data_IF_294491477558
#
_entry.id   IF_294491477558
#
_cell.length_a   1.000
_cell.length_b   1.000
_cell.length_c   1.000
_cell.angle_alpha   90.00
_cell.angle_beta   90.00
_cell.angle_gamma   90.00
#
_symmetry.space_group_name_H-M   'P 1'
#
loop_
_entity.id
_entity.type
_entity.pdbx_description
1 polymer ?
#
# COMPACT_ATOMS: atom_id res chain seq x y z
N UNK A 1 -10.11 13.23 -6.23
CA UNK A 1 -11.31 12.02 -6.35
C UNK A 1 -10.80 11.10 -7.03
N UNK A 2 -11.69 10.05 -6.31
CA UNK A 2 -11.45 8.45 -6.76
C UNK A 2 -11.92 8.33 -7.70
N UNK A 3 -11.38 7.68 -8.90
CA UNK A 3 -12.04 7.68 -10.33
C UNK A 3 -12.83 5.88 -10.25
N UNK A 4 -12.42 5.31 -9.44
CA UNK A 4 -12.90 4.25 -9.17
C UNK A 4 -13.95 3.78 -7.90
N UNK A 5 -15.56 3.39 -8.76
CA UNK A 5 -16.68 3.63 -7.93
C UNK A 5 -16.60 2.22 -7.22
N UNK A 6 -15.83 1.32 -8.04
CA UNK A 6 -16.48 -0.14 -7.22
C UNK A 6 -14.49 -1.25 -7.69
N UNK A 7 -14.59 -1.82 -6.29
CA UNK A 7 -13.33 -2.53 -6.24
C UNK A 7 -13.25 -3.41 -7.57
N UNK A 8 -12.57 -3.98 -7.93
CA UNK A 8 -12.34 -5.18 -9.40
C UNK A 8 -12.65 -6.42 -8.36
N UNK A 9 -12.48 -7.80 -9.21
CA UNK A 9 -12.32 -8.76 -8.43
C UNK A 9 -11.30 -9.07 -7.57
N UNK A 10 -11.55 -9.73 -6.55
CA UNK A 10 -10.75 -10.39 -5.57
C UNK A 10 -9.99 -11.71 -5.65
N UNK A 11 -8.97 -11.87 -5.88
CA UNK A 11 -7.56 -12.77 -6.07
C UNK A 11 -8.06 -13.21 -4.56
N UNK A 12 -8.45 -14.69 -5.15
CA UNK A 12 -8.10 -15.71 -3.51
C UNK A 12 -6.75 -16.45 -3.27
N UNK A 13 -6.15 -16.00 -4.10
CA UNK A 13 -4.52 -16.67 -3.99
C UNK A 13 -3.37 -15.75 -4.36
N UNK A 14 -2.52 -15.85 -3.47
CA UNK A 14 -2.28 -16.36 -2.70
C UNK A 14 -2.69 -16.76 -1.14
N UNK A 15 -3.80 -15.53 -1.37
CA UNK A 15 -4.31 -14.79 0.14
C UNK A 15 -5.11 -13.60 -0.74
N UNK A 16 -6.33 -13.53 -0.55
CA UNK A 16 -7.31 -12.77 -0.85
C UNK A 16 -6.48 -10.83 -1.04
N UNK A 17 -6.56 -10.34 -2.08
CA UNK A 17 -5.96 -9.10 -2.92
C UNK A 17 -6.20 -8.66 -3.93
N UNK A 18 -6.27 -7.67 -3.87
CA UNK A 18 -6.47 -6.77 -5.96
C UNK A 18 -5.65 -5.65 -5.72
N UNK A 19 -5.68 -5.23 -7.29
CA UNK A 19 -5.28 -4.16 -7.81
C UNK A 19 -5.81 -3.23 -8.49
N UNK A 20 -6.21 -2.10 -8.01
CA UNK A 20 -6.96 -0.95 -8.34
C UNK A 20 -6.44 0.09 -9.50
N UNK A 21 -6.37 -0.57 -10.58
CA UNK A 21 -5.44 0.85 -11.92
C UNK A 21 -6.28 2.24 -11.68
N UNK A 22 -5.09 3.34 -12.04
CA UNK A 22 -5.98 4.40 -11.76
C UNK A 22 -6.98 5.12 -11.10
N UNK A 23 -6.41 5.17 -9.48
CA UNK A 23 -7.38 4.61 -8.65
C UNK A 23 -7.94 6.55 -8.63
N UNK A 24 -6.79 7.28 -8.56
CA UNK A 24 -6.80 9.14 -8.55
C UNK A 24 -7.48 9.41 -10.31
N UNK A 25 -7.98 10.37 -10.05
CA UNK A 25 -7.86 11.27 -11.42
C UNK A 25 -6.90 12.00 -11.56
N UNK A 26 -6.35 12.63 -12.56
CA UNK A 26 -4.98 13.01 -13.09
C UNK A 26 -5.07 14.54 -11.97
N UNK A 27 -5.76 15.60 -12.03
CA UNK A 27 -6.02 16.76 -11.07
C UNK A 27 -5.62 16.03 -9.79
N UNK A 28 -6.34 15.40 -9.18
CA UNK A 28 -6.35 14.87 -7.64
C UNK A 28 -4.73 14.60 -7.49
N UNK A 29 -4.56 13.55 -8.30
CA UNK A 29 -2.75 13.00 -8.24
C UNK A 29 -1.94 13.49 -8.42
N UNK A 30 -1.99 14.72 -9.21
CA UNK A 30 -1.19 16.10 -9.02
C UNK A 30 -1.17 16.72 -7.80
N UNK A 31 -2.36 17.16 -7.51
CA UNK A 31 -2.46 17.92 -6.15
C UNK A 31 -1.94 16.97 -4.99
N UNK A 32 -2.17 15.55 -4.93
CA UNK A 32 -1.51 14.78 -3.45
C UNK A 32 0.23 14.41 -4.15
N UNK A 33 0.54 14.51 -4.91
CA UNK A 33 1.97 14.09 -5.21
C UNK A 33 2.35 16.01 -5.02
N UNK A 34 1.90 16.65 -5.34
CA UNK A 34 2.87 18.15 -5.15
C UNK A 34 2.67 18.42 -3.29
N UNK A 35 1.88 17.47 -2.84
CA UNK A 35 1.50 18.07 -1.07
C UNK A 35 2.37 16.69 -0.45
N UNK A 36 2.73 16.17 -1.10
CA UNK A 36 3.31 14.48 -0.15
C UNK A 36 5.12 15.30 -0.71
N UNK A 37 5.46 16.04 -1.60
CA UNK A 37 6.80 15.98 -2.16
C UNK A 37 7.05 18.01 -0.90
N UNK A 38 5.90 17.96 -0.28
CA UNK A 38 6.56 19.15 0.63
C UNK A 38 6.71 18.72 2.04
N UNK A 39 6.21 17.20 2.54
CA UNK A 39 6.52 17.01 3.42
C UNK A 39 7.62 16.63 3.66
N UNK A 40 8.36 16.85 5.02
CA UNK A 40 9.14 16.26 6.12
C UNK A 40 9.27 14.76 6.05
N UNK A 41 10.94 14.11 5.63
CA UNK A 41 10.71 12.64 5.88
C UNK A 41 11.72 12.47 6.57
N UNK A 42 11.73 11.42 7.66
CA UNK A 42 12.90 10.68 8.12
C UNK A 42 13.28 9.20 7.72
N UNK A 43 14.98 9.19 7.78
CA UNK A 43 15.37 7.97 7.59
C UNK A 43 14.72 7.06 8.62
N UNK A 44 14.35 6.06 8.29
CA UNK A 44 14.05 4.12 9.11
C UNK A 44 14.64 3.46 8.86
N UNK A 45 15.34 2.83 9.91
CA UNK A 45 16.10 1.13 9.41
C UNK A 45 16.12 0.73 10.31
N UNK A 46 15.85 -0.88 10.78
CA UNK A 46 15.70 -1.81 11.53
C UNK A 46 16.32 -2.68 10.84
N UNK A 47 16.47 -4.58 11.32
CA UNK A 47 16.42 -5.55 10.63
C UNK A 47 15.26 -5.78 10.06
N UNK A 48 14.41 -5.35 10.06
CA UNK A 48 12.95 -5.85 8.78
C UNK A 48 13.08 -4.51 8.01
N UNK A 49 13.78 -3.63 7.92
CA UNK A 49 13.49 -2.68 6.88
C UNK A 49 13.96 -1.35 6.78
N UNK A 50 14.64 -0.92 5.40
CA UNK A 50 15.03 0.81 5.62
C UNK A 50 14.44 1.27 4.29
N UNK A 51 14.14 2.71 4.59
CA UNK A 51 13.35 3.68 3.78
C UNK A 51 13.16 4.93 4.55
N UNK A 52 12.48 5.87 3.95
CA UNK A 52 12.09 6.95 4.41
C UNK A 52 10.56 7.53 4.89
N UNK A 53 10.04 7.56 5.65
CA UNK A 53 9.16 7.94 6.15
C UNK A 53 8.14 9.26 6.53
N UNK A 54 7.02 9.57 6.22
CA UNK A 54 6.91 11.19 6.74
C UNK A 54 6.15 10.49 8.08
N UNK A 55 5.63 11.57 9.02
CA UNK A 55 4.69 11.77 9.98
C UNK A 55 3.27 11.14 9.74
N UNK A 56 3.06 10.30 10.18
CA UNK A 56 1.44 9.86 10.09
C UNK A 56 0.54 11.13 9.90
N UNK A 57 -0.04 10.62 8.88
CA UNK A 57 -0.81 11.76 8.11
C UNK A 57 -2.46 11.51 8.48
N UNK A 58 -2.85 10.93 9.19
CA UNK A 58 -4.82 10.23 9.90
C UNK A 58 -4.91 11.65 9.97
N UNK A 59 -4.47 12.38 10.70
CA UNK A 59 -5.08 13.50 11.45
C UNK A 59 -4.71 14.78 10.93
N UNK A 60 -3.90 14.77 9.81
CA UNK A 60 -3.21 16.20 9.15
C UNK A 60 -4.50 16.84 8.54
N UNK A 61 -4.90 18.07 8.90
CA UNK A 61 -5.68 19.06 7.95
C UNK A 61 -4.73 19.63 7.15
N UNK A 62 -4.74 19.04 5.98
CA UNK A 62 -4.25 19.74 4.64
C UNK A 62 -5.23 19.63 3.60
N UNK A 63 -5.55 20.47 2.31
CA UNK A 63 -6.63 19.89 1.63
C UNK A 63 -7.02 19.48 0.85
N UNK A 64 -5.02 18.45 0.08
CA UNK A 64 -5.10 17.12 -0.42
C UNK A 64 -5.09 15.99 0.45
N UNK A 65 -4.48 16.39 1.38
CA UNK A 65 -3.86 15.13 1.53
C UNK A 65 -5.59 14.49 2.83
N UNK A 66 -6.71 15.52 3.16
CA UNK A 66 -7.65 15.49 3.39
C UNK A 66 -8.64 14.98 2.29
N UNK A 67 -8.41 15.08 0.73
CA UNK A 67 -9.33 14.60 -0.02
C UNK A 67 -8.99 13.23 -0.82
N UNK A 68 -7.50 12.90 -0.38
CA UNK A 68 -6.71 11.86 -0.31
C UNK A 68 -7.77 10.66 0.61
N UNK A 69 -7.51 10.96 2.15
CA UNK A 69 -7.98 10.62 3.05
C UNK A 69 -9.10 10.32 2.98
N UNK A 70 -10.14 10.93 2.23
CA UNK A 70 -11.69 10.74 1.95
C UNK A 70 -11.98 9.81 0.70
N UNK A 71 -10.63 9.72 -0.63
CA UNK A 71 -10.54 8.80 -1.85
C UNK A 71 -10.25 7.27 -1.16
N UNK A 72 -9.59 7.60 0.40
CA UNK A 72 -8.52 5.94 0.51
C UNK A 72 -9.93 5.89 1.47
N UNK A 73 -10.65 6.29 2.36
CA UNK A 73 -10.54 5.78 4.00
C UNK A 73 -12.54 6.52 3.67
N UNK A 74 -13.19 7.31 2.90
CA UNK A 74 -14.83 7.21 3.27
C UNK A 74 -15.56 6.67 3.54
N UNK A 75 -16.81 7.00 4.29
CA UNK A 75 -17.23 5.74 4.80
C UNK A 75 -18.16 4.72 3.54
N UNK A 76 -18.45 5.30 2.53
CA UNK A 76 -18.83 4.44 1.39
C UNK A 76 -17.96 3.79 1.11
N UNK A 77 -16.72 4.42 0.31
CA UNK A 77 -15.52 3.55 0.25
C UNK A 77 -15.35 1.65 1.00
N UNK A 78 -15.56 2.61 1.96
CA UNK A 78 -14.66 1.27 3.41
C UNK A 78 -15.94 0.56 3.49
N UNK A 79 -17.17 0.82 3.09
CA UNK A 79 -18.17 -0.18 3.16
C UNK A 79 -18.04 -1.45 1.75
N UNK A 80 -17.74 -0.43 0.68
CA UNK A 80 -17.76 -0.96 -0.55
C UNK A 80 -16.30 -2.03 -0.74
N UNK A 81 -15.20 -2.12 0.42
CA UNK A 81 -14.05 -2.39 0.13
C UNK A 81 -14.23 -3.76 1.16
N UNK A 82 -15.03 -3.71 2.34
CA UNK A 82 -15.32 -4.47 3.43
C UNK A 82 -16.28 -6.00 2.62
N UNK A 83 -17.21 -5.38 1.99
CA UNK A 83 -18.53 -6.04 1.45
C UNK A 83 -17.82 -6.58 -0.01
N UNK A 84 -16.48 -6.38 -0.70
CA UNK A 84 -15.21 -6.95 -1.77
C UNK A 84 -14.61 -7.90 -1.18
N UNK A 85 -14.13 -7.68 0.11
CA UNK A 85 -13.34 -8.59 0.60
C UNK A 85 -14.14 -9.54 1.62
N UNK A 86 -14.86 -9.28 1.88
CA UNK A 86 -15.97 -10.22 2.92
C UNK A 86 -15.90 -10.40 4.34
N UNK A 87 -15.15 -9.02 4.79
CA UNK A 87 -14.79 -9.24 5.77
C UNK A 87 -15.72 -7.93 7.13
N UNK A 88 -15.40 -8.28 8.25
CA UNK A 88 -16.00 -7.21 8.81
C UNK A 88 -15.98 -5.85 8.86
N UNK A 89 -17.27 -5.09 9.33
CA UNK A 89 -17.23 -3.64 9.27
C UNK A 89 -15.81 -2.91 9.19
N UNK A 90 -15.51 -2.01 8.22
CA UNK A 90 -14.13 -0.86 8.68
C UNK A 90 -14.47 0.34 9.41
N UNK A 91 -13.82 0.51 10.46
CA UNK A 91 -14.04 1.54 11.22
C UNK A 91 -13.50 2.78 10.82
N UNK A 92 -12.12 2.71 10.56
CA UNK A 92 -11.49 3.73 10.48
C UNK A 92 -10.40 3.49 9.22
N UNK A 93 -9.52 4.11 8.91
CA UNK A 93 -8.23 3.89 8.29
C UNK A 93 -6.96 5.09 8.55
N UNK A 94 -5.63 4.39 8.84
CA UNK A 94 -4.17 5.13 8.78
C UNK A 94 -3.62 5.04 7.88
N UNK A 95 -2.85 6.58 7.54
CA UNK A 95 -1.99 6.51 6.22
C UNK A 95 -0.44 6.89 6.85
N UNK A 96 0.30 6.26 6.14
CA UNK A 96 1.68 6.99 5.97
C UNK A 96 2.34 7.17 4.89
N UNK A 97 3.23 8.27 4.40
CA UNK A 97 3.93 8.26 3.03
C UNK A 97 5.37 7.84 3.34
N UNK A 98 5.91 6.93 2.21
CA UNK A 98 6.89 5.85 2.55
C UNK A 98 7.79 6.63 0.95
N UNK A 99 9.12 6.67 1.05
CA UNK A 99 10.31 7.09 0.11
C UNK A 99 11.01 5.97 0.27
N UNK A 100 11.03 4.46 -1.17
CA UNK A 100 11.87 3.97 -0.59
C UNK A 100 13.43 4.34 -2.36
N UNK A 101 14.42 4.45 -1.36
CA UNK A 101 15.59 4.85 -2.77
C UNK A 101 16.58 3.09 -2.72
N UNK A 102 17.81 4.27 -3.81
CA UNK A 102 18.67 2.37 -3.68
C UNK A 102 19.09 2.25 -2.53
N UNK A 103 18.72 0.21 -2.55
CA UNK A 103 19.07 -0.02 -1.32
C UNK A 103 18.17 -0.73 0.07
N UNK A 104 17.15 0.65 -0.13
CA UNK A 104 15.96 0.34 0.46
C UNK A 104 14.98 -1.24 0.49
N UNK A 105 14.53 -1.03 1.49
CA UNK A 105 13.49 -2.43 1.48
C UNK A 105 12.63 -2.55 2.81
N UNK A 106 11.79 -3.49 2.57
CA UNK A 106 10.71 -4.08 3.87
C UNK A 106 10.71 -5.53 3.60
N UNK A 107 11.64 -6.64 4.41
CA UNK A 107 11.59 -7.99 4.44
C UNK A 107 10.58 -8.38 4.68
N UNK A 108 10.42 -9.54 4.61
CA UNK A 108 9.19 -10.48 4.87
C UNK A 108 8.02 -10.16 6.43
N UNK A 109 7.14 -9.97 6.09
CA UNK A 109 6.22 -9.91 7.31
C UNK A 109 4.88 -10.28 6.79
N UNK A 110 3.68 -10.26 7.45
CA UNK A 110 2.31 -10.76 7.69
C UNK A 110 1.39 -9.37 7.72
N UNK A 111 1.89 -8.52 8.39
CA UNK A 111 1.36 -7.17 8.84
C UNK A 111 -0.24 -7.85 10.23
N UNK A 112 0.65 -8.73 11.07
CA UNK A 112 -0.39 -8.53 12.06
C UNK A 112 -0.40 -7.84 13.26
N UNK A 113 -0.86 -6.99 12.96
CA UNK A 113 -1.11 -5.87 13.99
C UNK A 113 -2.40 -6.43 14.64
N UNK A 114 -2.94 -6.07 16.06
CA UNK A 114 -4.34 -5.96 16.63
C UNK A 114 -5.03 -4.84 16.06
N UNK A 115 -6.49 -5.02 15.29
CA UNK A 115 -7.10 -3.99 14.65
C UNK A 115 -6.91 -3.93 13.37
N UNK A 116 -5.61 -4.35 12.75
CA UNK A 116 -5.99 -4.24 11.06
C UNK A 116 -6.53 -5.32 10.45
N UNK A 117 -6.87 -4.88 9.42
CA UNK A 117 -7.78 -5.98 7.97
C UNK A 117 -7.46 -6.06 7.44
N UNK A 118 -7.66 -4.68 5.96
CA UNK A 118 -7.26 -4.46 4.88
C UNK A 118 -5.74 -3.78 4.58
N UNK A 119 -4.77 -4.33 4.97
CA UNK A 119 -3.48 -3.30 4.25
C UNK A 119 -3.59 -2.82 2.79
N UNK A 120 -3.33 -1.82 2.38
CA UNK A 120 -3.21 -1.09 1.45
C UNK A 120 -2.05 -0.09 1.13
N UNK A 121 -2.03 0.17 -0.08
CA UNK A 121 -0.65 0.59 -0.40
C UNK A 121 -1.30 1.28 -1.98
N UNK A 122 -0.92 2.61 -1.93
CA UNK A 122 -0.82 3.44 -3.23
C UNK A 122 0.51 4.12 -3.67
N UNK A 123 0.61 3.84 -5.07
CA UNK A 123 1.74 3.88 -5.18
C UNK A 123 1.96 5.02 -7.02
N UNK A 124 2.78 6.26 -6.43
CA UNK A 124 2.96 7.44 -6.93
C UNK A 124 3.77 7.75 -7.80
N UNK A 125 4.80 6.46 -8.05
CA UNK A 125 6.04 6.76 -9.02
C UNK A 125 5.77 6.07 -10.16
N UNK A 126 6.04 6.79 -11.30
CA UNK A 126 6.07 6.28 -12.78
C UNK A 126 7.36 5.32 -13.05
N UNK A 127 6.74 4.78 -14.31
CA UNK A 127 8.16 4.15 -14.86
C UNK A 127 8.80 2.67 -14.29
N UNK A 128 7.85 2.92 -13.45
CA UNK A 128 8.71 1.31 -12.54
C UNK A 128 9.13 0.27 -13.17
N UNK A 129 9.98 -0.57 -12.99
CA UNK A 129 10.24 -1.75 -14.01
C UNK A 129 10.66 -2.80 -13.59
N UNK A 130 10.77 -3.98 -13.40
CA UNK A 130 11.43 -4.97 -12.73
C UNK A 130 13.08 -4.90 -12.19
N UNK A 131 13.29 -4.81 -13.45
CA UNK A 131 14.72 -4.03 -13.02
C UNK A 131 15.10 -3.09 -11.57
N UNK A 132 14.20 -2.46 -11.65
CA UNK A 132 14.39 -1.25 -10.42
C UNK A 132 14.03 -1.74 -8.95
N UNK A 133 13.79 -2.84 -9.17
CA UNK A 133 13.60 -3.79 -7.64
C UNK A 133 12.35 -3.35 -7.01
N UNK A 134 11.88 -2.55 -5.48
CA UNK A 134 10.67 -2.55 -5.02
C UNK A 134 8.91 -3.04 -5.70
N UNK A 135 9.43 -4.58 -6.06
CA UNK A 135 8.04 -5.13 -6.34
C UNK A 135 7.37 -5.56 -4.91
N UNK A 136 5.89 -5.66 -4.93
CA UNK A 136 5.48 -6.22 -3.52
C UNK A 136 5.44 -7.54 -4.30
N UNK A 137 6.45 -8.07 -3.31
CA UNK A 137 6.67 -9.83 -3.83
C UNK A 137 5.54 -10.69 -2.60
N UNK A 138 4.97 -12.13 -2.90
CA UNK A 138 4.11 -11.90 -2.00
C UNK A 138 4.72 -13.98 -1.95
N UNK A 139 4.67 -14.56 -0.66
CA UNK A 139 4.86 -15.72 -0.30
C UNK A 139 3.97 -16.62 -0.23
N UNK A 140 3.95 -18.10 0.02
CA UNK A 140 3.17 -18.63 0.61
C UNK A 140 4.39 -19.74 1.75
N UNK A 141 3.68 -19.83 2.41
CA UNK A 141 3.99 -21.25 3.47
C UNK A 141 3.65 -22.70 2.52
N UNK A 142 4.69 -23.88 2.49
CA UNK A 142 4.48 -24.86 2.42
C UNK A 142 4.49 -25.79 3.51
N UNK A 143 3.56 -27.00 2.93
CA UNK A 143 3.73 -28.11 3.98
C UNK A 143 4.98 -28.16 5.07
N UNK A 144 6.08 -28.18 4.73
CA UNK A 144 7.40 -28.18 5.52
C UNK A 144 7.41 -26.89 6.25
N UNK A 145 6.39 -26.03 6.62
CA UNK A 145 7.13 -24.52 7.67
C UNK A 145 8.00 -23.67 6.50
N UNK A 146 8.34 -23.80 5.12
CA UNK A 146 9.24 -22.94 4.22
C UNK A 146 8.28 -22.22 3.35
N UNK A 147 8.83 -20.68 3.77
CA UNK A 147 8.16 -19.74 3.00
C UNK A 147 8.89 -19.79 1.44
N UNK A 148 7.81 -19.54 0.25
CA UNK A 148 8.27 -19.62 -0.91
C UNK A 148 7.78 -18.12 -1.91
N UNK A 149 8.30 -17.51 -2.66
CA UNK A 149 7.85 -16.44 -3.29
C UNK A 149 7.22 -17.34 -4.68
N UNK A 150 5.78 -16.93 -4.48
CA UNK A 150 4.56 -17.44 -5.24
C UNK A 150 4.15 -16.47 -6.43
N UNK A 151 4.58 -14.96 -6.25
CA UNK A 151 3.49 -13.70 -7.27
C UNK A 151 4.57 -12.76 -6.69
N UNK A 152 4.56 -11.99 -7.46
CA UNK A 152 5.50 -10.75 -7.72
C UNK A 152 4.68 -9.63 -8.35
N UNK A 153 4.29 -8.42 -7.88
CA UNK A 153 3.39 -7.32 -8.53
C UNK A 153 4.38 -6.15 -8.48
N UNK A 154 4.80 -5.68 -9.46
CA UNK A 154 5.23 -4.65 -9.78
C UNK A 154 4.47 -3.70 -9.49
N UNK A 155 4.52 -2.40 -8.84
CA UNK A 155 3.41 -1.42 -8.98
C UNK A 155 3.51 -0.23 -10.03
N UNK A 156 1.95 -0.44 -10.56
CA UNK A 156 1.35 0.68 -11.39
C UNK A 156 1.54 1.93 -10.81
N UNK A 157 1.97 2.95 -11.94
CA UNK A 157 1.85 4.55 -10.85
C UNK A 157 -0.13 4.74 -10.88
N UNK A 158 -0.28 5.20 -10.15
CA UNK A 158 -1.95 5.66 -9.84
C UNK A 158 -2.46 4.09 -9.48
N UNK A 159 -1.73 3.12 -9.09
CA UNK A 159 -2.47 1.98 -8.29
C UNK A 159 -2.61 2.06 -7.12
N UNK A 160 -3.78 1.53 -6.74
CA UNK A 160 -3.82 0.65 -4.98
C UNK A 160 -3.61 -0.30 -4.91
N UNK A 161 -2.84 -1.03 -4.38
CA UNK A 161 -3.14 -2.16 -3.89
C UNK A 161 -3.76 -2.88 -2.88
N UNK A 162 -4.23 -3.54 -2.38
CA UNK A 162 -4.72 -3.98 -1.24
C UNK A 162 -5.19 -5.45 -0.96
N UNK A 163 -4.96 -5.82 0.23
CA UNK A 163 -5.10 -7.17 0.95
C UNK A 163 -5.33 -7.32 2.05
N UNK A 164 -6.07 -8.69 2.21
CA UNK A 164 -6.44 -9.02 3.52
C UNK A 164 -5.31 -9.50 4.69
N UNK A 165 -5.41 -9.09 5.84
CA UNK A 165 -4.85 -8.96 6.90
C UNK A 165 -5.00 -10.43 7.43
N UNK A 166 -4.03 -11.75 7.44
CA UNK A 166 -3.98 -12.94 7.90
C UNK A 166 -2.28 -13.52 8.19
N UNK A 167 -2.55 -14.76 8.98
CA UNK A 167 -1.61 -15.56 9.13
C UNK A 167 -0.63 -15.92 8.35
N UNK A 168 -1.28 -15.77 6.92
CA UNK A 168 -0.74 -16.29 5.54
C UNK A 168 -0.73 -15.35 4.35
N UNK A 169 -1.04 -13.27 4.98
CA UNK A 169 -0.55 -12.27 4.43
C UNK A 169 0.98 -12.13 4.23
N UNK A 170 1.91 -13.15 4.31
CA UNK A 170 3.59 -13.45 4.51
C UNK A 170 3.51 -12.24 2.67
N UNK A 171 4.23 -10.81 2.71
CA UNK A 171 4.71 -10.64 1.78
C UNK A 171 5.95 -9.42 2.11
N UNK A 172 6.98 -8.99 1.41
CA UNK A 172 7.78 -7.54 1.22
C UNK A 172 7.78 -6.81 0.05
N UNK A 173 8.69 -5.88 0.32
CA UNK A 173 8.71 -4.95 -0.36
C UNK A 173 10.57 -5.49 -1.08
N UNK A 174 10.72 -5.92 -2.29
CA UNK A 174 12.27 -6.16 -2.40
C UNK A 174 12.75 -4.82 -2.74
N UNK A 175 14.31 -5.27 -2.48
CA UNK A 175 14.85 -3.78 -2.39
C UNK A 175 14.78 -3.49 -3.72
N UNK A 176 15.83 -1.94 -3.79
CA UNK A 176 15.41 -1.42 -4.43
C UNK A 176 16.84 -0.82 -5.27
N UNK A 177 16.50 -1.47 -6.40
CA UNK A 177 18.00 -1.86 -7.24
C UNK A 177 18.92 -0.81 -8.14
N UNK A 178 18.30 0.24 -8.53
CA UNK A 178 18.58 1.73 -9.25
C UNK A 178 17.85 2.37 -8.48
N UNK A 179 19.19 3.86 -8.98
CA UNK A 179 19.05 5.52 -8.64
C UNK A 179 17.48 5.55 -8.64
N UNK A 180 16.14 5.52 -7.56
CA UNK A 180 14.94 5.80 -8.38
C UNK A 180 14.50 6.51 -6.79
N UNK A 181 13.24 6.92 -6.56
CA UNK A 181 12.62 7.29 -5.92
C UNK A 181 11.22 6.83 -5.60
N UNK A 182 10.81 5.77 -5.02
CA UNK A 182 9.21 4.65 -5.31
C UNK A 182 8.49 5.40 -4.07
N UNK A 183 7.66 6.13 -4.69
CA UNK A 183 7.40 6.62 -3.26
C UNK A 183 5.71 6.02 -3.28
N UNK A 184 5.50 5.84 -2.49
CA UNK A 184 4.29 5.38 -2.03
C UNK A 184 3.43 6.22 -0.34
N UNK A 185 2.29 6.22 -0.48
CA UNK A 185 1.38 6.00 0.64
C UNK A 185 0.39 4.46 1.26
N UNK A 186 0.79 3.82 2.26
CA UNK A 186 0.87 2.98 2.80
C UNK A 186 0.04 2.82 4.18
N UNK A 187 -1.27 2.16 4.13
CA UNK A 187 -1.68 1.96 5.68
C UNK A 187 -2.74 1.08 5.44
N UNK A 188 -3.71 0.65 6.50
CA UNK A 188 -4.55 -0.31 7.34
C UNK A 188 -5.68 0.46 7.55
N UNK A 189 -7.12 -0.15 7.08
CA UNK A 189 -8.22 -0.20 7.63
C UNK A 189 -8.71 -0.66 8.46
N UNK A 190 -9.35 0.18 9.47
CA UNK A 190 -9.58 -0.94 10.99
C UNK A 190 -10.55 -1.23 11.40
N UNK A 191 -10.94 -2.16 12.06
CA UNK A 191 -12.37 -2.57 12.83
C UNK A 191 -12.90 -2.31 13.89
#
# INVERSE_FOLDING_TARGET
MRNVDRLPRIKSRPFPHVVVKNFLDPPTLDLVIDALAGLEYDFKESDLFSYWASIELTDINHPAINILRDDLGGEIWRKKVAESFKVKKLSSIDMAAYVYGLGDFLLPHDDQVEGRIIAYSLHLTSEITEEMGGALNIFKANDAGKSKLVDSIIPEYNSLIMFEVSDSSWHQVSEIMLDIQRLTVTGWYHG
#
